data_IF_442789609409
#
_entry.id   IF_442789609409
#
_cell.length_a   1.000
_cell.length_b   1.000
_cell.length_c   1.000
_cell.angle_alpha   90.00
_cell.angle_beta   90.00
_cell.angle_gamma   90.00
#
_symmetry.space_group_name_H-M   'P 1'
#
loop_
_entity.id
_entity.type
_entity.pdbx_description
1 polymer ?
#
# COMPACT_ATOMS: atom_id res chain seq x y z
N UNK A 1 17.24 2.44 -9.41
CA UNK A 1 16.21 1.16 -9.07
C UNK A 1 15.05 1.13 -9.40
N UNK A 2 14.64 0.21 -9.73
CA UNK A 2 13.28 -0.35 -9.94
C UNK A 2 12.83 -1.30 -9.49
N UNK A 3 11.31 -1.22 -9.14
CA UNK A 3 10.83 -2.03 -7.93
C UNK A 3 9.39 -2.47 -8.87
N UNK A 4 9.49 -3.95 -9.17
CA UNK A 4 8.23 -4.78 -9.57
C UNK A 4 7.39 -5.02 -8.40
N UNK A 5 5.92 -4.62 -8.03
CA UNK A 5 5.28 -4.84 -7.00
C UNK A 5 4.03 -6.58 -7.67
N UNK A 6 4.18 -7.35 -7.33
CA UNK A 6 3.31 -8.48 -7.45
C UNK A 6 1.89 -7.98 -6.60
N UNK A 7 0.23 -7.86 -7.03
CA UNK A 7 -0.24 -7.75 -6.38
C UNK A 7 -0.78 -6.58 -6.24
N UNK A 8 -2.27 -5.59 -6.77
CA UNK A 8 -2.71 -4.65 -6.85
C UNK A 8 -3.67 -4.23 -5.25
N UNK A 9 -3.57 -5.37 -4.07
CA UNK A 9 -3.99 -5.26 -3.30
C UNK A 9 -3.70 -3.78 -2.14
N UNK A 10 -4.26 -4.11 -1.01
CA UNK A 10 -4.05 -2.94 -0.04
C UNK A 10 -2.36 -2.94 0.27
N UNK A 11 -1.68 -3.59 0.56
CA UNK A 11 -0.41 -3.51 1.14
C UNK A 11 0.16 -3.53 -0.64
N UNK A 12 -0.06 -4.01 -1.59
CA UNK A 12 0.64 -3.97 -3.28
C UNK A 12 0.63 -1.62 -2.91
N UNK A 13 -0.43 -1.29 -3.17
CA UNK A 13 -0.80 0.17 -3.24
C UNK A 13 -0.44 0.59 -2.31
N UNK A 14 -0.06 0.16 -1.11
CA UNK A 14 0.30 1.44 -0.30
C UNK A 14 1.60 1.86 -0.30
N UNK A 15 2.22 0.43 -0.83
CA UNK A 15 3.90 0.16 -0.92
C UNK A 15 4.23 1.34 -2.09
N UNK A 16 3.48 1.16 -3.39
CA UNK A 16 3.57 1.81 -4.27
C UNK A 16 2.96 3.19 -4.15
N UNK A 17 2.19 3.89 -3.44
CA UNK A 17 1.98 4.95 -2.86
C UNK A 17 3.27 5.89 -2.45
N UNK A 18 4.21 4.50 -0.64
CA UNK A 18 5.23 5.10 -0.69
C UNK A 18 6.73 5.59 -1.32
N UNK A 19 6.59 4.49 -2.80
CA UNK A 19 7.71 4.49 -3.20
C UNK A 19 7.29 5.88 -4.47
N UNK A 20 6.05 6.16 -4.87
CA UNK A 20 5.68 7.45 -5.46
C UNK A 20 6.03 8.68 -4.97
N UNK A 21 5.76 8.85 -3.23
CA UNK A 21 5.97 10.02 -2.39
C UNK A 21 7.68 9.95 -2.62
N UNK A 22 8.45 9.16 -2.38
CA UNK A 22 10.07 9.06 -2.83
C UNK A 22 10.64 9.11 -3.86
N UNK A 23 9.89 8.95 -5.21
CA UNK A 23 10.45 9.16 -6.41
C UNK A 23 11.16 7.99 -6.71
N UNK A 24 11.25 6.94 -6.52
CA UNK A 24 11.20 5.73 -6.46
C UNK A 24 10.36 5.14 -7.77
N UNK A 25 11.25 4.71 -8.98
CA UNK A 25 10.27 4.06 -9.86
C UNK A 25 9.51 2.53 -9.85
N UNK A 26 8.86 2.10 -10.01
CA UNK A 26 7.96 1.51 -9.94
C UNK A 26 6.89 0.95 -11.14
N UNK A 27 6.62 -0.51 -11.28
CA UNK A 27 5.44 -0.88 -11.48
C UNK A 27 4.82 -1.39 -10.95
N UNK A 28 3.50 -2.32 -11.17
CA UNK A 28 2.24 -2.86 -10.38
C UNK A 28 1.70 -4.08 -11.61
N UNK A 29 1.68 -5.39 -11.13
CA UNK A 29 0.89 -6.39 -11.72
C UNK A 29 -0.01 -6.81 -11.08
N UNK A 30 -1.34 -6.97 -12.03
CA UNK A 30 -2.48 -7.51 -10.93
C UNK A 30 -2.93 -8.67 -11.83
N UNK A 31 -3.77 -9.29 -10.98
CA UNK A 31 -3.93 -10.61 -12.19
C UNK A 31 -5.81 -10.30 -12.79
N UNK A 32 -6.20 -9.43 -11.92
CA UNK A 32 -7.16 -9.04 -12.82
C UNK A 32 -7.34 -7.56 -13.27
N UNK A 33 -7.95 -8.16 -14.39
CA UNK A 33 -8.20 -6.88 -15.83
C UNK A 33 -8.71 -5.82 -15.22
N UNK A 34 -9.53 -5.62 -13.86
CA UNK A 34 -10.69 -4.05 -13.96
C UNK A 34 -10.48 -4.28 -12.13
N UNK A 35 -10.51 -2.54 -11.77
CA UNK A 35 -10.32 -2.81 -10.28
C UNK A 35 -11.43 -3.61 -9.35
N UNK A 36 -12.32 -3.43 -10.36
CA UNK A 36 -13.47 -3.58 -9.60
C UNK A 36 -14.21 -5.65 -10.10
N UNK A 37 -13.19 -6.09 -10.84
CA UNK A 37 -13.06 -7.37 -11.48
C UNK A 37 -13.94 -8.72 -10.33
N UNK A 38 -13.72 -7.95 -8.88
CA UNK A 38 -14.25 -8.88 -7.76
C UNK A 38 -14.81 -7.88 -6.76
N UNK A 39 -15.71 -8.46 -5.80
CA UNK A 39 -15.80 -7.71 -4.45
C UNK A 39 -14.54 -8.06 -3.70
N UNK A 40 -14.36 -6.76 -3.50
CA UNK A 40 -13.17 -6.49 -2.68
C UNK A 40 -13.68 -6.47 -0.77
N UNK A 41 -15.04 -7.12 -0.58
CA UNK A 41 -15.05 -7.09 0.56
C UNK A 41 -15.38 -5.61 0.97
N UNK A 42 -15.72 -5.09 2.57
CA UNK A 42 -16.56 -4.19 3.58
C UNK A 42 -15.73 -4.18 4.65
N UNK A 43 -15.39 -5.02 5.30
CA UNK A 43 -14.65 -5.00 6.44
C UNK A 43 -13.13 -4.87 6.88
N UNK A 44 -12.48 -3.95 6.83
CA UNK A 44 -11.33 -3.17 6.79
C UNK A 44 -11.34 -2.09 7.71
N UNK A 45 -10.30 -2.02 8.95
CA UNK A 45 -10.30 -1.11 10.15
C UNK A 45 -9.08 -1.02 10.00
N UNK A 46 -8.48 0.22 9.86
CA UNK A 46 -7.41 1.21 10.00
C UNK A 46 -7.11 1.04 11.49
N UNK A 47 -5.87 0.72 12.21
CA UNK A 47 -5.38 1.09 13.02
C UNK A 47 -4.12 1.85 13.37
N UNK A 48 -4.56 3.02 13.35
CA UNK A 48 -3.42 4.01 13.99
C UNK A 48 -2.67 3.88 15.21
N UNK A 49 -1.47 3.87 15.02
CA UNK A 49 -0.64 3.93 16.49
C UNK A 49 0.13 5.27 16.09
N UNK A 50 -0.06 6.35 16.91
CA UNK A 50 0.69 6.94 16.94
C UNK A 50 1.64 6.37 18.53
N UNK A 51 2.93 6.12 18.02
CA UNK A 51 4.06 6.67 19.22
C UNK A 51 4.47 7.85 19.79
N UNK A 52 3.40 8.36 20.27
CA UNK A 52 3.94 9.15 21.39
C UNK A 52 5.37 9.07 21.89
N UNK A 53 6.49 9.81 20.96
CA UNK A 53 7.67 9.52 22.07
C UNK A 53 7.58 10.03 23.46
N UNK A 54 8.00 8.69 24.31
CA UNK A 54 8.32 8.94 25.64
C UNK A 54 8.85 10.11 25.91
N UNK A 55 8.65 10.85 25.83
CA UNK A 55 9.61 12.06 26.22
C UNK A 55 10.12 11.55 28.14
N UNK A 56 10.67 11.06 28.55
CA UNK A 56 11.39 10.69 29.87
C UNK A 56 12.69 11.36 29.69
N UNK A 57 12.88 12.68 29.78
CA UNK A 57 14.12 13.45 30.90
C UNK A 57 15.48 12.66 30.44
#
# INVERSE_FOLDING_TARGET
MHVLIVGAGLGGLSLAQNLRKRGISFEIFERESEANARWQGWAITLHSYHTTPHMHD
#
